data_IF_623315221986
#
_entry.id   IF_623315221986
#
_cell.length_a   1.000
_cell.length_b   1.000
_cell.length_c   1.000
_cell.angle_alpha   90.00
_cell.angle_beta   90.00
_cell.angle_gamma   90.00
#
_symmetry.space_group_name_H-M   'P 1'
#
loop_
_entity.id
_entity.type
_entity.pdbx_description
1 polymer ?
#
# COMPACT_ATOMS: atom_id res chain seq x y z
N UNK A 1 9.92 -9.28 -8.74
CA UNK A 1 10.85 -8.38 -8.50
C UNK A 1 9.76 -7.16 -8.77
N UNK A 2 9.66 -5.90 -7.72
CA UNK A 2 8.83 -4.62 -7.80
C UNK A 2 9.44 -3.33 -8.73
N UNK A 3 8.73 -3.36 -9.68
CA UNK A 3 9.13 -2.02 -10.63
C UNK A 3 8.29 -0.77 -10.34
N UNK A 4 8.70 0.26 -10.73
CA UNK A 4 7.92 1.80 -10.61
C UNK A 4 7.20 1.73 -12.37
N UNK A 5 6.10 2.12 -11.94
CA UNK A 5 4.88 2.91 -13.10
C UNK A 5 6.17 3.40 -14.22
N UNK A 6 5.55 2.99 -15.53
CA UNK A 6 6.44 3.14 -16.83
C UNK A 6 6.61 4.58 -16.74
N UNK A 7 5.80 5.32 -16.47
CA UNK A 7 5.65 7.01 -16.30
C UNK A 7 6.83 7.84 -14.76
N UNK A 8 6.73 7.15 -14.24
CA UNK A 8 7.83 7.02 -12.86
C UNK A 8 9.12 7.10 -13.54
N UNK A 9 9.39 5.91 -13.59
CA UNK A 9 10.43 5.83 -14.30
C UNK A 9 11.33 6.21 -15.60
N UNK A 10 10.36 7.05 -16.49
CA UNK A 10 10.44 7.61 -17.65
C UNK A 10 10.64 8.96 -16.74
N UNK A 11 10.20 9.89 -16.15
CA UNK A 11 10.45 11.18 -15.97
C UNK A 11 11.66 11.47 -14.83
N UNK A 12 12.07 10.23 -14.02
CA UNK A 12 13.02 10.60 -12.95
C UNK A 12 14.15 9.32 -13.48
N UNK A 13 14.17 8.32 -13.47
CA UNK A 13 14.71 7.26 -13.76
C UNK A 13 15.52 6.79 -15.16
N UNK A 14 15.02 7.33 -15.86
CA UNK A 14 15.87 7.60 -17.77
C UNK A 14 17.34 7.98 -17.71
N UNK A 15 17.86 8.78 -16.79
CA UNK A 15 18.81 9.63 -16.17
C UNK A 15 20.14 8.62 -15.48
N UNK A 16 19.48 8.38 -14.56
CA UNK A 16 20.14 7.41 -13.43
C UNK A 16 19.61 6.46 -13.03
N UNK A 17 20.04 5.29 -13.02
CA UNK A 17 20.05 3.91 -12.48
C UNK A 17 19.90 3.63 -11.16
N UNK A 18 20.65 4.46 -10.58
CA UNK A 18 20.94 4.59 -8.64
C UNK A 18 19.68 5.26 -8.15
N UNK A 19 19.32 6.28 -8.62
CA UNK A 19 17.99 6.85 -8.39
C UNK A 19 17.23 6.22 -8.71
N UNK A 20 16.54 5.36 -9.30
CA UNK A 20 15.50 3.96 -9.47
C UNK A 20 15.68 3.43 -8.15
N UNK A 21 16.69 2.73 -8.11
CA UNK A 21 16.92 2.01 -6.76
C UNK A 21 16.82 2.32 -5.66
N UNK A 22 17.12 3.75 -5.04
CA UNK A 22 16.63 4.38 -4.12
C UNK A 22 14.94 4.91 -3.68
N UNK A 23 14.78 4.76 -5.20
CA UNK A 23 12.84 5.00 -5.39
C UNK A 23 12.28 3.84 -4.94
N UNK A 24 12.68 2.68 -5.37
CA UNK A 24 12.14 1.34 -4.89
C UNK A 24 12.32 0.38 -3.82
N UNK A 25 13.53 1.23 -2.94
CA UNK A 25 13.93 0.75 -1.49
C UNK A 25 12.96 1.67 -0.79
N UNK A 26 12.65 3.04 -1.14
CA UNK A 26 11.90 3.60 0.01
C UNK A 26 10.04 3.20 -0.62
N UNK A 27 9.95 3.21 -1.74
CA UNK A 27 8.35 2.48 -1.49
C UNK A 27 8.43 1.28 -1.14
N UNK A 28 9.23 0.37 -0.60
CA UNK A 28 9.76 -1.21 -0.57
C UNK A 28 9.03 -0.47 1.10
N UNK A 29 9.80 0.58 2.06
CA UNK A 29 10.08 0.61 3.54
C UNK A 29 8.76 1.29 3.72
N UNK A 30 8.29 2.18 2.76
CA UNK A 30 6.96 2.88 2.81
C UNK A 30 5.85 1.82 3.17
N UNK A 31 5.79 0.79 2.29
CA UNK A 31 4.85 0.23 2.50
C UNK A 31 4.94 -1.16 3.59
N UNK A 32 6.25 -1.10 4.09
CA UNK A 32 6.38 -2.63 5.08
C UNK A 32 5.88 -1.33 6.36
N UNK A 33 5.98 -0.02 6.72
CA UNK A 33 6.06 0.74 7.91
C UNK A 33 4.43 1.21 7.49
N UNK A 34 3.91 0.82 6.45
CA UNK A 34 2.28 1.23 6.27
C UNK A 34 1.28 0.14 6.60
N UNK A 35 1.97 -0.82 6.12
CA UNK A 35 1.40 -2.43 6.45
C UNK A 35 1.55 -2.38 8.12
N UNK A 36 2.58 -2.49 8.53
CA UNK A 36 3.04 -2.56 10.41
C UNK A 36 1.90 -1.70 10.88
N UNK A 37 2.10 -0.17 10.45
CA UNK A 37 0.90 0.22 11.37
C UNK A 37 -0.50 0.44 11.30
N UNK A 38 -1.18 -0.64 9.71
CA UNK A 38 -2.13 -1.05 9.92
C UNK A 38 -2.31 -2.33 10.81
N UNK A 39 -1.50 -2.64 10.98
CA UNK A 39 -1.77 -4.43 12.37
C UNK A 39 -1.92 -3.75 13.40
N UNK A 40 -1.11 -2.17 13.54
CA UNK A 40 -1.24 -1.93 15.14
C UNK A 40 -2.01 -1.28 15.45
N UNK A 41 -2.86 -0.09 14.53
CA UNK A 41 -3.75 0.72 14.85
C UNK A 41 -5.12 0.51 15.12
N UNK A 42 -5.83 0.93 16.26
CA UNK A 42 -7.29 0.35 16.08
C UNK A 42 -8.08 1.57 16.03
N UNK A 43 -7.61 2.71 15.73
CA UNK A 43 -8.18 4.03 15.15
C UNK A 43 -8.54 3.90 13.97
N UNK A 44 -10.40 4.19 13.60
CA UNK A 44 -10.27 4.24 12.22
C UNK A 44 -10.22 5.12 11.25
N UNK A 45 -10.10 6.43 11.97
CA UNK A 45 -9.54 7.83 11.16
C UNK A 45 -8.21 7.37 10.43
N UNK A 46 -6.81 6.59 11.20
CA UNK A 46 -5.97 6.01 11.02
C UNK A 46 -6.08 5.33 10.24
N UNK A 47 -6.66 3.98 10.36
CA UNK A 47 -6.70 2.95 9.23
C UNK A 47 -7.23 3.45 7.77
N UNK A 48 -8.31 4.43 7.75
CA UNK A 48 -8.71 5.21 6.73
C UNK A 48 -7.00 6.15 6.18
N UNK A 49 -6.63 6.71 6.82
CA UNK A 49 -5.49 7.40 6.21
C UNK A 49 -4.79 6.74 5.50
N UNK A 50 -3.83 5.64 6.74
CA UNK A 50 -3.39 4.82 6.43
C UNK A 50 -3.36 3.75 4.70
N UNK A 51 -4.82 3.04 4.75
CA UNK A 51 -5.04 2.83 3.48
C UNK A 51 -4.59 3.77 2.55
N UNK A 52 -5.30 4.77 1.92
CA UNK A 52 -4.97 5.77 0.95
C UNK A 52 -3.24 6.25 0.89
N UNK A 53 -3.04 6.14 1.96
CA UNK A 53 -1.50 5.63 1.74
C UNK A 53 -0.91 4.82 0.56
N UNK A 54 -1.72 3.85 1.29
CA UNK A 54 -1.42 2.24 0.75
C UNK A 54 -1.39 2.46 -0.77
N UNK A 55 -2.83 3.05 -1.49
CA UNK A 55 -3.12 3.20 -2.43
C UNK A 55 -2.47 3.83 -3.61
N UNK A 56 -1.77 4.77 -2.45
CA UNK A 56 -0.62 5.27 -2.84
C UNK A 56 0.74 4.41 -4.15
N UNK A 57 1.36 4.31 -2.61
CA UNK A 57 2.10 3.18 -2.55
C UNK A 57 1.87 2.10 -3.89
N UNK A 58 0.95 1.14 -3.89
CA UNK A 58 0.53 0.28 -4.78
C UNK A 58 0.86 0.89 -6.26
N UNK A 59 -0.07 1.93 -6.26
CA UNK A 59 -0.11 2.31 -7.57
C UNK A 59 1.01 3.17 -8.01
N UNK A 60 2.05 3.19 -7.09
CA UNK A 60 3.37 3.29 -8.14
C UNK A 60 4.25 2.59 -8.67
N UNK A 61 3.26 1.25 -8.15
CA UNK A 61 4.05 -0.15 -9.14
C UNK A 61 3.71 -0.85 -10.42
N UNK A 62 4.02 -0.97 -11.45
CA UNK A 62 4.06 -1.47 -12.50
C UNK A 62 2.76 -2.76 -12.61
N UNK A 63 3.20 -3.66 -11.73
CA UNK A 63 2.37 -4.44 -11.24
C UNK A 63 1.31 -4.76 -9.87
N UNK A 64 0.73 -4.14 -10.11
CA UNK A 64 -0.63 -3.56 -9.47
C UNK A 64 -1.25 -4.43 -9.06
N UNK A 65 -1.10 -4.96 -7.58
CA UNK A 65 -1.71 -6.59 -7.39
C UNK A 65 -3.46 -5.66 -6.81
N UNK A 66 -4.03 -6.36 -8.14
CA UNK A 66 -5.64 -6.02 -7.92
C UNK A 66 -6.07 -6.40 -6.59
N UNK A 67 -5.79 -7.93 -6.24
CA UNK A 67 -5.97 -8.00 -4.83
C UNK A 67 -6.47 -7.00 -3.50
N UNK A 68 -4.74 -6.54 -3.75
CA UNK A 68 -4.71 -5.22 -2.77
C UNK A 68 -5.27 -4.36 -2.47
N UNK A 69 -5.48 -3.90 -4.19
CA UNK A 69 -6.27 -2.55 -4.60
C UNK A 69 -7.34 -2.65 -4.09
N UNK A 70 -8.55 -4.24 -4.58
CA UNK A 70 -9.44 -4.56 -4.50
C UNK A 70 -10.20 -4.25 -2.59
N UNK A 71 -9.05 -5.09 -1.80
CA UNK A 71 -9.42 -4.72 -0.55
C UNK A 71 -8.99 -3.44 0.04
N UNK A 72 -8.32 -2.52 -0.29
CA UNK A 72 -7.96 -1.17 -0.10
C UNK A 72 -9.38 -0.40 -0.79
N UNK A 73 -9.90 -0.33 -1.70
CA UNK A 73 -11.45 -0.30 -2.46
C UNK A 73 -12.30 -0.30 -0.90
N UNK A 74 -12.40 -1.79 -0.98
CA UNK A 74 -13.79 -2.28 0.30
C UNK A 74 -13.45 -1.39 1.53
N UNK A 75 -11.89 -1.11 1.55
CA UNK A 75 -11.89 -0.38 3.41
C UNK A 75 -12.31 0.73 3.09
N UNK A 76 -12.14 2.11 1.67
CA UNK A 76 -12.49 2.80 1.51
C UNK A 76 -13.97 3.36 1.46
N UNK A 77 -14.49 2.13 0.94
CA UNK A 77 -16.26 2.14 1.08
C UNK A 77 -17.20 2.20 2.10
N UNK A 78 -16.26 2.32 3.62
CA UNK A 78 -16.80 2.08 5.04
C UNK A 78 -16.93 3.42 5.13
N UNK A 79 -18.41 3.58 5.71
CA UNK A 79 -18.81 4.80 5.48
C UNK A 79 -17.84 6.18 6.60
N UNK A 80 -17.21 6.89 6.65
CA UNK A 80 -16.08 8.56 7.12
C UNK A 80 -16.47 8.20 8.39
N UNK A 81 -18.06 8.56 8.91
CA UNK A 81 -18.52 8.62 9.92
C UNK A 81 -18.59 7.07 10.88
N UNK A 82 -18.30 6.01 10.25
CA UNK A 82 -17.83 4.58 11.16
C UNK A 82 -17.04 4.47 12.33
N UNK A 83 -17.67 4.39 13.55
CA UNK A 83 -16.69 3.99 14.87
C UNK A 83 -16.31 2.51 15.02
N UNK A 84 -17.22 1.61 14.57
CA UNK A 84 -16.63 0.51 14.85
C UNK A 84 -15.75 -0.49 14.07
N UNK A 85 -14.39 -0.55 14.57
CA UNK A 85 -13.57 -0.98 14.18
C UNK A 85 -13.27 -2.39 13.66
N UNK A 86 -14.21 -3.41 14.40
CA UNK A 86 -14.48 -4.56 13.94
C UNK A 86 -14.88 -4.42 11.97
N UNK A 87 -15.64 -3.35 11.67
CA UNK A 87 -16.07 -3.52 10.04
C UNK A 87 -14.20 -3.70 9.35
N UNK A 88 -13.22 -3.46 10.11
CA UNK A 88 -12.39 -2.86 9.38
C UNK A 88 -11.69 -4.17 9.39
N UNK A 89 -11.56 -4.96 10.45
CA UNK A 89 -10.70 -5.96 11.14
C UNK A 89 -10.34 -7.08 9.92
N UNK A 90 -11.45 -7.74 9.76
CA UNK A 90 -11.67 -8.50 8.56
C UNK A 90 -10.29 -7.96 7.31
N UNK A 91 -10.65 -7.13 7.15
CA UNK A 91 -9.91 -6.59 5.47
C UNK A 91 -8.26 -6.37 5.79
N UNK A 92 -8.20 -5.99 7.58
CA UNK A 92 -6.63 -5.61 7.54
C UNK A 92 -6.52 -7.14 7.79
N UNK A 93 -6.36 -8.09 8.35
CA UNK A 93 -5.89 -9.23 8.21
C UNK A 93 -6.11 -10.06 7.20
N UNK A 94 -6.70 -9.65 5.69
CA UNK A 94 -6.55 -10.16 4.45
C UNK A 94 -5.35 -9.19 3.51
N UNK A 95 -5.52 -8.12 4.01
CA UNK A 95 -4.58 -7.68 3.89
C UNK A 95 -2.78 -7.54 4.09
N UNK A 96 -2.87 -7.87 5.00
CA UNK A 96 -1.62 -8.14 5.98
C UNK A 96 -1.07 -9.38 5.94
N UNK A 97 -2.32 -10.64 5.75
CA UNK A 97 -2.03 -11.56 4.86
C UNK A 97 -1.07 -12.08 3.61
N UNK A 98 -1.44 -10.76 2.91
CA UNK A 98 -1.50 -10.94 0.96
C UNK A 98 -0.07 -10.37 0.96
N UNK A 99 0.50 -9.11 1.93
CA UNK A 99 1.54 -8.70 2.47
C UNK A 99 3.31 -9.94 2.04
N UNK A 100 2.18 -10.92 2.09
CA UNK A 100 3.44 -12.10 2.78
C UNK A 100 4.32 -12.61 0.95
N UNK A 101 2.72 -12.33 0.36
CA UNK A 101 2.96 -12.51 -1.57
C UNK A 101 3.33 -11.45 -2.20
N UNK A 102 2.83 -10.39 -1.86
CA UNK A 102 3.18 -8.46 -2.50
C UNK A 102 4.29 -8.16 -3.04
N UNK A 103 5.02 -8.10 -1.90
CA UNK A 103 6.56 -7.54 -2.04
C UNK A 103 7.67 -8.83 -2.23
N UNK A 104 7.17 -9.79 -1.88
CA UNK A 104 8.02 -11.01 -1.92
C UNK A 104 9.28 -10.17 -0.86
N UNK A 105 8.70 -11.04 0.54
CA UNK A 105 9.75 -10.67 1.63
C UNK A 105 9.30 -12.36 2.60
#
# INVERSE_FOLDING_TARGET
>A
MLRINKYLFYYVCDKDIDIYNEIIETIRQEYKTTIYKLTQTQNCQEVRFLIHKLVGIVSSCIDTNEECMYLCRSLLQIPKSTTDFTLYKSYIDLLTNLDRNIIGL
#
